data_IF_006610620272
#
_entry.id   IF_006610620272
#
_cell.length_a   1.000
_cell.length_b   1.000
_cell.length_c   1.000
_cell.angle_alpha   90.00
_cell.angle_beta   90.00
_cell.angle_gamma   90.00
#
_symmetry.space_group_name_H-M   'P 1'
#
loop_
_entity.id
_entity.type
_entity.pdbx_description
1 polymer ?
#
# COMPACT_ATOMS: atom_id res chain seq x y z
N UNK A 1 -37.29 -37.71 -24.22
CA UNK A 1 -35.75 -37.13 -24.66
C UNK A 1 -35.54 -35.79 -24.05
N UNK A 2 -34.90 -35.62 -22.57
CA UNK A 2 -34.60 -34.57 -21.87
C UNK A 2 -33.15 -34.13 -22.70
N UNK A 3 -32.70 -33.20 -22.44
CA UNK A 3 -31.12 -32.73 -22.74
C UNK A 3 -31.24 -31.97 -21.33
N UNK A 4 -30.22 -32.88 -20.14
CA UNK A 4 -29.69 -31.74 -19.20
C UNK A 4 -28.65 -30.67 -19.92
N UNK A 5 -28.82 -29.32 -19.38
CA UNK A 5 -27.30 -28.51 -19.71
C UNK A 5 -26.41 -28.81 -18.73
N UNK A 6 -25.12 -29.27 -19.11
CA UNK A 6 -24.15 -29.60 -18.71
C UNK A 6 -23.01 -28.28 -18.11
N UNK A 7 -23.26 -27.52 -16.82
CA UNK A 7 -22.53 -27.26 -16.42
C UNK A 7 -21.40 -26.97 -16.27
N UNK A 8 -20.54 -26.83 -16.60
CA UNK A 8 -19.28 -27.09 -16.15
C UNK A 8 -18.62 -26.67 -15.29
N UNK A 9 -18.67 -26.68 -14.04
CA UNK A 9 -18.09 -26.07 -12.41
C UNK A 9 -16.57 -25.73 -13.23
N UNK A 10 -16.08 -24.39 -12.61
CA UNK A 10 -14.72 -23.96 -12.77
C UNK A 10 -13.66 -25.07 -11.79
N UNK A 11 -12.87 -25.43 -12.80
CA UNK A 11 -11.96 -26.24 -12.21
C UNK A 11 -11.21 -25.73 -11.21
N UNK A 12 -11.52 -25.77 -10.19
CA UNK A 12 -9.71 -25.19 -8.25
C UNK A 12 -9.31 -26.48 -9.11
N UNK A 13 -8.30 -25.24 -9.50
CA UNK A 13 -6.52 -25.81 -9.10
C UNK A 13 -5.81 -25.71 -8.24
N UNK A 14 -5.92 -27.17 -7.84
CA UNK A 14 -5.62 -27.60 -6.04
C UNK A 14 -3.69 -26.98 -6.22
N UNK A 15 -3.32 -25.74 -5.76
CA UNK A 15 -1.71 -25.44 -5.56
C UNK A 15 -1.60 -25.97 -3.91
N UNK A 16 -0.16 -27.02 -4.32
CA UNK A 16 0.38 -27.21 -3.28
C UNK A 16 0.65 -26.10 -2.45
N UNK A 17 0.59 -26.90 -1.18
CA UNK A 17 0.57 -25.85 -0.10
C UNK A 17 2.33 -25.62 0.19
N UNK A 18 3.23 -24.42 -0.90
CA UNK A 18 3.87 -24.13 -0.37
C UNK A 18 4.04 -23.28 1.31
N UNK A 19 5.11 -24.24 1.91
CA UNK A 19 4.96 -23.64 4.10
C UNK A 19 4.65 -22.14 3.97
N UNK A 20 3.82 -21.93 4.19
CA UNK A 20 3.60 -19.80 4.08
C UNK A 20 5.05 -19.11 4.53
N UNK A 21 5.87 -18.29 4.20
CA UNK A 21 6.58 -17.49 4.68
C UNK A 21 5.84 -16.46 5.37
N UNK A 22 5.71 -16.74 6.84
CA UNK A 22 5.06 -16.01 8.02
C UNK A 22 5.70 -14.22 7.42
N UNK A 23 4.75 -13.49 8.10
CA UNK A 23 6.33 -12.41 8.25
C UNK A 23 7.56 -12.81 8.97
N UNK A 24 8.47 -12.09 8.04
CA UNK A 24 9.44 -12.49 9.60
C UNK A 24 9.71 -11.89 10.45
N UNK A 25 10.02 -12.40 11.38
CA UNK A 25 10.21 -11.76 12.15
C UNK A 25 10.95 -10.41 12.61
N UNK A 26 10.68 -9.19 12.88
CA UNK A 26 11.17 -7.82 13.03
C UNK A 26 12.65 -8.66 14.01
N UNK A 27 13.39 -8.47 12.91
CA UNK A 27 14.69 -8.66 13.56
C UNK A 27 15.22 -7.42 14.00
N UNK A 28 15.88 -7.23 15.01
CA UNK A 28 16.19 -5.75 15.73
C UNK A 28 17.59 -5.60 14.97
N UNK A 29 17.39 -5.08 13.69
CA UNK A 29 18.26 -4.73 12.59
C UNK A 29 18.59 -2.80 12.98
N UNK A 30 19.43 -2.48 13.18
CA UNK A 30 20.08 -0.79 12.99
C UNK A 30 18.66 -0.04 12.74
N UNK A 31 18.47 -0.50 11.31
CA UNK A 31 17.34 0.22 10.64
C UNK A 31 15.94 0.08 10.21
N UNK A 32 15.55 0.75 10.04
CA UNK A 32 13.75 0.37 10.23
C UNK A 32 13.34 -0.13 8.80
N UNK A 33 12.22 -1.32 9.02
CA UNK A 33 11.67 -2.57 8.33
C UNK A 33 11.00 -1.22 7.17
N UNK A 34 10.47 -1.73 5.63
CA UNK A 34 10.14 -0.08 4.79
C UNK A 34 9.12 -1.08 3.98
N UNK A 35 7.99 -0.65 4.07
CA UNK A 35 6.76 -0.48 3.71
C UNK A 35 6.75 0.38 2.45
N UNK A 36 6.45 0.13 1.04
CA UNK A 36 6.00 0.48 -0.08
C UNK A 36 4.83 0.42 0.15
N UNK A 37 4.17 1.78 0.40
CA UNK A 37 2.36 2.18 0.87
C UNK A 37 1.58 1.67 -0.62
N UNK A 38 0.51 1.59 -0.53
CA UNK A 38 -0.37 0.84 -1.62
C UNK A 38 -0.68 2.26 -1.83
N UNK A 39 -1.13 2.45 -3.38
CA UNK A 39 -0.34 3.73 -4.36
C UNK A 39 -1.90 3.50 -5.39
N UNK A 40 -3.40 3.22 -5.05
CA UNK A 40 -3.91 3.00 -5.84
C UNK A 40 -4.30 3.40 -7.87
N UNK A 41 -4.21 2.44 -8.84
CA UNK A 41 -4.05 3.19 -9.91
C UNK A 41 -2.63 3.26 -10.37
N UNK A 42 -1.50 3.16 -9.30
CA UNK A 42 -0.26 3.50 -9.38
C UNK A 42 0.90 1.87 -9.17
N UNK A 43 0.51 1.75 -7.88
CA UNK A 43 1.38 -0.14 -7.69
C UNK A 43 0.96 -0.98 -7.95
N UNK A 44 0.48 -1.08 -9.33
CA UNK A 44 0.18 -2.63 -9.92
C UNK A 44 1.27 -3.70 -9.45
N UNK A 45 1.08 -4.36 -9.84
CA UNK A 45 2.22 -5.96 -10.10
C UNK A 45 3.53 -5.59 -10.92
N UNK A 46 3.22 -5.23 -12.18
CA UNK A 46 4.07 -4.41 -13.08
C UNK A 46 5.10 -3.52 -12.81
N UNK A 47 4.48 -2.27 -11.67
CA UNK A 47 5.05 -1.19 -11.23
C UNK A 47 5.97 -1.92 -9.81
N UNK A 48 5.41 -3.02 -9.04
CA UNK A 48 5.96 -3.84 -7.73
C UNK A 48 7.49 -4.23 -8.38
N UNK A 49 6.93 -5.55 -9.22
CA UNK A 49 8.60 -6.16 -10.02
C UNK A 49 9.44 -5.18 -10.53
N UNK A 50 9.42 -4.66 -11.40
CA UNK A 50 9.96 -3.57 -11.80
C UNK A 50 10.90 -2.52 -10.92
N UNK A 51 10.20 -2.08 -10.06
CA UNK A 51 10.86 -1.38 -8.83
C UNK A 51 11.78 -2.51 -8.06
N UNK A 52 11.02 -3.77 -7.96
CA UNK A 52 11.98 -4.79 -6.59
C UNK A 52 12.84 -4.89 -7.45
N UNK A 53 13.00 -5.63 -8.77
CA UNK A 53 14.09 -6.40 -9.75
C UNK A 53 15.37 -4.54 -9.81
N UNK A 54 15.10 -3.79 -10.20
CA UNK A 54 15.91 -2.39 -10.07
C UNK A 54 16.43 -1.75 -8.88
N UNK A 55 15.65 -1.30 -8.20
CA UNK A 55 15.93 -1.14 -7.06
C UNK A 55 15.90 -1.47 -5.56
N UNK A 56 14.86 -2.32 -5.50
CA UNK A 56 14.84 -2.77 -3.88
C UNK A 56 14.35 -2.22 -2.76
N UNK A 57 15.58 -2.35 -1.79
CA UNK A 57 14.86 -1.21 -0.52
C UNK A 57 13.81 -1.21 0.42
N UNK A 58 12.69 -1.56 -0.41
CA UNK A 58 11.43 -2.01 0.42
C UNK A 58 11.30 -3.40 1.04
N UNK A 59 11.79 -4.02 2.63
CA UNK A 59 10.91 -4.92 2.69
C UNK A 59 9.66 -5.61 2.33
N UNK A 60 8.48 -4.51 2.41
CA UNK A 60 7.50 -4.83 2.32
C UNK A 60 6.67 -4.65 0.85
N UNK A 61 5.87 -4.95 0.12
CA UNK A 61 5.02 -4.55 -1.03
C UNK A 61 3.86 -4.27 -0.38
N UNK A 62 3.01 -3.31 -0.33
CA UNK A 62 1.57 -3.11 0.11
C UNK A 62 0.86 -2.80 -1.45
N UNK A 63 -0.44 -4.01 -1.11
CA UNK A 63 -1.05 -3.84 -2.48
C UNK A 63 -2.06 -2.91 -2.69
N UNK A 64 -2.90 -1.78 -3.86
CA UNK A 64 -3.89 -1.00 -3.60
C UNK A 64 -4.67 -2.31 -3.23
N UNK A 65 -5.77 -1.28 -2.46
CA UNK A 65 -7.36 -2.41 -1.97
C UNK A 65 -7.93 -3.32 -2.81
N UNK A 66 -8.63 -4.32 -2.70
CA UNK A 66 -9.42 -4.70 -3.03
C UNK A 66 -10.86 -4.46 -2.87
N UNK A 67 -11.88 -4.09 -3.60
CA UNK A 67 -13.24 -3.53 -3.00
C UNK A 67 -13.90 -4.26 -2.29
N UNK A 68 -13.81 -4.92 -1.65
CA UNK A 68 -15.18 -5.83 -1.12
C UNK A 68 -16.74 -5.68 -1.66
N UNK A 69 -17.18 -6.87 -1.90
CA UNK A 69 -18.48 -6.37 -2.56
C UNK A 69 -19.46 -7.70 -1.65
N UNK A 70 -20.52 -7.62 -1.98
CA UNK A 70 -21.64 -8.62 -0.94
C UNK A 70 -21.66 -10.03 -2.17
N UNK A 71 -21.20 -10.10 -3.53
CA UNK A 71 -21.04 -11.01 -4.18
C UNK A 71 -19.75 -12.09 -3.72
N UNK A 72 -18.62 -11.11 -3.43
CA UNK A 72 -16.95 -11.59 -3.15
C UNK A 72 -16.21 -11.31 -4.40
N UNK A 73 -17.25 -11.27 -5.81
CA UNK A 73 -16.84 -11.01 -7.05
C UNK A 73 -14.98 -10.31 -7.01
N UNK A 74 -14.43 -10.83 -6.87
CA UNK A 74 -12.76 -9.39 -7.02
C UNK A 74 -13.15 -9.78 -9.01
N UNK A 75 -12.68 -8.17 -8.95
CA UNK A 75 -12.08 -8.42 -10.18
C UNK A 75 -10.56 -8.67 -11.02
N UNK A 76 -11.06 -8.91 -12.65
CA UNK A 76 -9.81 -9.44 -13.03
C UNK A 76 -8.53 -9.03 -12.91
N UNK A 77 -8.47 -7.36 -12.53
CA UNK A 77 -6.92 -6.87 -11.80
C UNK A 77 -6.60 -6.99 -10.60
N UNK A 78 -7.69 -7.47 -9.68
CA UNK A 78 -7.65 -7.87 -8.33
C UNK A 78 -7.07 -9.42 -7.78
N UNK A 79 -7.58 -10.28 -9.02
CA UNK A 79 -7.25 -11.40 -8.79
C UNK A 79 -5.79 -11.90 -9.36
N UNK A 80 -5.24 -10.53 -10.37
CA UNK A 80 -4.10 -10.78 -10.62
C UNK A 80 -2.99 -10.10 -10.23
N UNK A 81 -3.62 -8.95 -9.05
CA UNK A 81 -2.57 -8.04 -8.63
C UNK A 81 -2.51 -8.91 -7.22
N UNK A 82 -3.13 -9.72 -6.68
CA UNK A 82 -2.73 -10.77 -4.97
C UNK A 82 -2.17 -12.40 -5.90
N UNK A 83 -2.18 -12.68 -7.45
CA UNK A 83 -1.74 -14.12 -7.38
C UNK A 83 0.12 -14.15 -7.12
N UNK A 84 0.34 -15.31 -6.82
CA UNK A 84 1.61 -15.10 -6.57
C UNK A 84 2.80 -15.49 -7.26
N UNK A 85 2.11 -15.52 -8.76
CA UNK A 85 2.65 -15.26 -10.08
C UNK A 85 3.33 -14.26 -10.23
N UNK A 86 2.15 -13.04 -9.88
CA UNK A 86 2.57 -11.77 -10.15
C UNK A 86 3.10 -11.10 -9.34
N UNK A 87 3.55 -11.66 -7.78
CA UNK A 87 4.76 -11.11 -7.09
C UNK A 87 5.32 -12.49 -6.33
N UNK A 88 5.99 -12.95 -6.97
CA UNK A 88 6.96 -13.49 -6.89
C UNK A 88 8.18 -13.44 -6.81
N UNK A 89 9.04 -13.95 -5.51
CA UNK A 89 10.42 -13.37 -5.03
C UNK A 89 9.83 -12.14 -4.54
N UNK A 90 8.80 -11.41 -4.29
CA UNK A 90 8.31 -10.07 -3.48
C UNK A 90 7.57 -10.66 -1.86
N UNK A 91 8.14 -9.95 -1.16
CA UNK A 91 7.15 -9.89 -0.11
C UNK A 91 5.83 -8.89 0.07
N UNK A 92 4.94 -9.39 -0.31
CA UNK A 92 3.46 -8.62 -0.58
C UNK A 92 2.46 -8.85 0.54
N UNK A 93 1.85 -7.49 1.27
CA UNK A 93 0.51 -7.35 1.90
C UNK A 93 -0.45 -6.95 1.43
N UNK A 94 -1.00 -7.85 0.83
CA UNK A 94 -2.41 -7.64 0.67
C UNK A 94 -3.37 -6.99 1.07
N UNK A 95 -3.93 -5.84 0.38
CA UNK A 95 -5.29 -5.07 1.80
C UNK A 95 -6.75 -5.48 0.97
N UNK A 96 -7.78 -4.94 2.22
CA UNK A 96 -8.81 -5.32 1.57
C UNK A 96 -9.57 -3.43 1.75
N UNK A 97 -10.97 -3.60 1.34
CA UNK A 97 -11.72 -2.33 1.69
C UNK A 97 -13.06 -2.41 1.58
N UNK A 98 -13.48 -2.74 3.47
CA UNK A 98 -14.78 -3.34 3.79
C UNK A 98 -15.11 -1.99 4.44
N UNK A 99 -16.57 -2.46 5.03
CA UNK A 99 -16.84 -1.78 6.29
C UNK A 99 -17.73 -2.58 7.14
N UNK A 100 -17.73 -4.13 6.46
CA UNK A 100 -18.48 -5.55 6.32
C UNK A 100 -17.58 -6.45 7.08
N UNK A 101 -17.31 -7.15 9.03
CA UNK A 101 -16.77 -7.86 9.20
C UNK A 101 -16.73 -9.27 8.06
N UNK A 102 -18.13 -9.94 7.80
CA UNK A 102 -18.51 -10.91 6.83
C UNK A 102 -18.06 -11.03 5.82
N UNK A 103 -17.46 -10.13 5.35
CA UNK A 103 -16.72 -9.72 3.48
C UNK A 103 -15.59 -9.69 4.29
N UNK A 104 -14.51 -9.02 5.10
CA UNK A 104 -13.29 -8.93 5.61
C UNK A 104 -12.88 -10.49 5.77
N UNK A 105 -13.63 -11.66 6.24
CA UNK A 105 -13.50 -12.61 7.15
C UNK A 105 -13.52 -13.76 6.05
N UNK A 106 -14.48 -13.45 5.28
CA UNK A 106 -14.49 -14.22 3.48
C UNK A 106 -13.44 -14.08 2.87
N UNK A 107 -13.05 -12.53 2.97
CA UNK A 107 -11.80 -12.34 1.55
C UNK A 107 -10.44 -13.28 2.61
N UNK A 108 -10.04 -13.05 4.01
CA UNK A 108 -8.99 -13.50 4.68
C UNK A 108 -8.85 -14.46 4.39
N UNK A 109 -10.00 -15.93 4.17
CA UNK A 109 -9.97 -17.15 4.15
C UNK A 109 -9.18 -17.46 2.44
N UNK A 110 -9.52 -16.01 1.99
CA UNK A 110 -9.22 -16.22 0.30
C UNK A 110 -7.93 -15.91 0.27
N UNK A 111 -7.18 -14.93 0.78
CA UNK A 111 -6.04 -14.43 0.92
C UNK A 111 -4.93 -15.86 1.43
N UNK A 112 -5.62 -16.48 2.74
CA UNK A 112 -4.94 -17.33 3.03
C UNK A 112 -5.02 -18.98 1.91
N UNK A 113 -5.80 -18.78 1.17
CA UNK A 113 -5.22 -19.68 0.14
C UNK A 113 -4.48 -19.52 -0.95
N UNK A 114 -4.23 -17.93 -1.11
CA UNK A 114 -3.19 -17.53 -2.25
C UNK A 114 -1.85 -18.22 -1.10
N UNK A 115 -1.82 -18.24 -0.40
CA UNK A 115 -0.38 -18.38 0.56
C UNK A 115 0.05 -17.36 1.71
N UNK A 116 -1.02 -16.09 1.37
CA UNK A 116 -0.27 -15.55 2.25
C UNK A 116 -0.68 -15.54 3.68
N UNK A 117 0.06 -15.47 4.74
CA UNK A 117 -0.04 -15.06 5.77
C UNK A 117 -0.46 -14.15 6.82
N UNK A 118 -0.63 -12.79 6.26
CA UNK A 118 -0.76 -11.57 6.75
C UNK A 118 -1.58 -11.33 5.84
N UNK A 119 -2.72 -9.71 6.03
CA UNK A 119 -3.43 -9.31 4.97
C UNK A 119 -3.67 -8.01 6.33
N UNK A 120 -3.91 -7.09 5.01
CA UNK A 120 -4.34 -5.23 5.80
C UNK A 120 -5.40 -5.17 5.51
N UNK A 121 -6.28 -4.39 6.35
CA UNK A 121 -7.53 -3.46 6.37
C UNK A 121 -7.29 -2.01 6.15
N UNK A 122 -7.98 -1.01 5.27
CA UNK A 122 -7.93 -0.02 4.56
C UNK A 122 -8.31 0.34 5.90
N UNK A 123 -8.20 1.43 6.47
CA UNK A 123 -8.42 2.71 7.44
C UNK A 123 -8.42 3.65 7.35
N UNK A 124 -7.71 3.96 6.25
CA UNK A 124 -7.55 5.14 5.60
C UNK A 124 -7.46 6.16 4.75
N UNK A 125 -8.00 5.43 3.47
CA UNK A 125 -8.34 6.35 2.69
C UNK A 125 -9.41 7.52 2.55
N UNK A 126 -9.46 8.26 1.93
CA UNK A 126 -9.58 9.80 1.83
C UNK A 126 -10.63 9.92 1.21
N UNK A 127 -10.93 8.96 -0.07
CA UNK A 127 -11.27 9.42 -0.98
C UNK A 127 -12.79 9.80 -0.69
N UNK A 128 -13.96 10.41 -1.28
CA UNK A 128 -15.24 11.35 -1.30
C UNK A 128 -15.92 9.67 -1.76
N UNK A 129 -15.82 8.99 -2.63
CA UNK A 129 -16.09 7.56 -3.01
C UNK A 129 -16.05 6.83 -1.87
N UNK A 130 -14.93 6.52 -1.19
CA UNK A 130 -14.97 5.79 -0.31
C UNK A 130 -15.54 6.18 1.14
N UNK A 131 -15.05 7.19 1.40
CA UNK A 131 -15.73 7.32 2.84
C UNK A 131 -17.44 8.29 2.96
N UNK A 132 -18.02 8.43 1.87
CA UNK A 132 -19.31 8.63 2.03
C UNK A 132 -20.07 7.38 1.99
N UNK A 133 -19.78 6.21 1.84
CA UNK A 133 -19.99 5.22 1.94
C UNK A 133 -19.71 4.27 3.25
N UNK A 134 -18.86 4.90 4.25
CA UNK A 134 -18.58 4.53 5.83
C UNK A 134 -17.11 3.55 5.38
N UNK A 135 -16.58 3.75 4.65
CA UNK A 135 -15.50 2.24 3.90
C UNK A 135 -14.39 3.46 4.48
N UNK A 136 -12.82 2.85 4.56
CA UNK A 136 -11.71 3.23 4.94
C UNK A 136 -11.32 4.76 6.02
N UNK A 137 -11.16 5.68 5.42
CA UNK A 137 -10.81 6.18 6.90
C UNK A 137 -12.64 7.01 7.07
N UNK A 138 -13.54 6.84 6.51
CA UNK A 138 -15.28 6.92 6.89
C UNK A 138 -15.52 6.11 7.92
N UNK A 139 -14.71 5.15 8.36
CA UNK A 139 -14.96 4.17 9.63
C UNK A 139 -14.38 4.99 11.04
N UNK A 140 -13.55 5.89 10.86
CA UNK A 140 -13.04 6.61 12.06
C UNK A 140 -14.24 7.73 12.39
N UNK A 141 -15.43 8.03 11.49
CA UNK A 141 -16.23 9.06 11.81
C UNK A 141 -17.11 8.62 13.25
N UNK A 142 -17.11 7.10 13.73
CA UNK A 142 -17.66 6.53 14.74
C UNK A 142 -16.78 5.22 15.32
N UNK A 143 -16.42 5.79 16.82
CA UNK A 143 -15.54 4.71 17.25
C UNK A 143 -16.27 3.26 17.53
N UNK A 144 -17.76 3.72 17.76
CA UNK A 144 -18.89 2.78 18.51
C UNK A 144 -18.71 1.69 17.35
N UNK A 145 -18.74 2.48 16.32
CA UNK A 145 -19.59 1.10 14.99
C UNK A 145 -18.07 0.30 14.84
N UNK A 146 -16.67 1.15 14.58
CA UNK A 146 -15.51 1.09 14.72
C UNK A 146 -14.99 -0.22 15.46
N UNK A 147 -15.48 -0.03 16.80
CA UNK A 147 -15.64 -1.38 18.02
C UNK A 147 -16.23 -2.54 17.77
N UNK A 148 -17.56 -2.13 17.32
CA UNK A 148 -18.59 -3.13 17.24
C UNK A 148 -17.98 -3.73 15.60
N UNK A 149 -17.49 -3.39 14.66
CA UNK A 149 -16.82 -4.02 13.87
C UNK A 149 -15.90 -5.12 14.18
N UNK A 150 -15.38 -4.48 14.80
CA UNK A 150 -13.81 -5.34 15.66
C UNK A 150 -14.24 -6.60 16.45
N UNK A 151 -14.91 -6.05 17.10
CA UNK A 151 -15.48 -6.87 18.09
C UNK A 151 -16.18 -8.35 17.11
N UNK A 152 -16.97 -8.19 16.26
CA UNK A 152 -17.44 -9.14 15.20
C UNK A 152 -16.56 -9.40 14.39
N UNK A 153 -15.40 -8.88 14.38
CA UNK A 153 -14.18 -10.00 13.30
C UNK A 153 -13.21 -10.62 14.25
N UNK A 154 -13.00 -10.11 14.97
CA UNK A 154 -12.12 -11.24 16.23
C UNK A 154 -12.89 -11.55 17.36
N UNK A 155 -14.23 -11.82 16.62
CA UNK A 155 -14.88 -12.90 17.25
C UNK A 155 -14.46 -14.28 17.62
N UNK A 156 -14.06 -14.79 15.84
CA UNK A 156 -13.46 -15.56 15.27
C UNK A 156 -12.21 -15.98 15.17
N UNK A 157 -11.38 -17.10 15.58
CA UNK A 157 -9.95 -17.09 14.86
C UNK A 157 -9.81 -16.63 13.34
N UNK A 158 -8.79 -15.32 12.47
CA UNK A 158 -9.16 -15.64 11.38
C UNK A 158 -7.85 -16.71 10.96
N UNK A 159 -7.87 -16.72 10.10
CA UNK A 159 -7.24 -17.84 9.08
C UNK A 159 -6.06 -17.26 8.29
N UNK A 160 -5.47 -16.02 8.68
CA UNK A 160 -4.05 -14.69 8.47
C UNK A 160 -3.98 -14.42 9.67
N UNK A 161 -3.10 -13.58 9.55
CA UNK A 161 -2.73 -11.98 10.71
C UNK A 161 -3.36 -10.91 9.92
N UNK A 162 -3.70 -10.31 11.18
CA UNK A 162 -4.46 -9.08 10.29
C UNK A 162 -3.76 -7.56 10.91
N UNK A 163 -3.52 -6.78 9.64
CA UNK A 163 -3.09 -5.85 10.16
C UNK A 163 -4.20 -4.79 9.46
N UNK A 164 -3.87 -3.05 10.19
CA UNK A 164 -4.79 -1.86 9.45
C UNK A 164 -3.96 -0.87 8.78
N UNK A 165 -4.35 -0.31 8.32
CA UNK A 165 -3.84 0.84 7.69
C UNK A 165 -4.63 1.95 8.09
N UNK A 166 -4.17 2.78 9.20
CA UNK A 166 -5.65 3.83 9.42
C UNK A 166 -4.90 5.47 9.42
N UNK A 167 -5.81 6.36 9.26
CA UNK A 167 -5.28 7.71 9.57
C UNK A 167 -5.82 8.34 11.52
N UNK A 168 -5.52 9.48 11.32
CA UNK A 168 -5.40 9.49 12.85
C UNK A 168 -7.00 10.52 13.55
N UNK A 169 -7.84 9.95 12.39
CA UNK A 169 -8.94 10.47 12.50
C UNK A 169 -10.04 11.51 11.11
N UNK A 170 -11.06 10.99 11.51
CA UNK A 170 -11.47 11.97 10.13
C UNK A 170 -11.49 13.36 9.98
N UNK A 171 -12.54 14.36 10.90
CA UNK A 171 -12.39 15.97 11.27
C UNK A 171 -10.78 16.06 11.96
N UNK A 172 -10.59 15.91 12.97
CA UNK A 172 -9.15 16.22 13.69
C UNK A 172 -8.66 15.45 14.28
N UNK A 173 -7.49 15.93 14.72
CA UNK A 173 -6.23 15.11 15.32
C UNK A 173 -6.60 14.59 16.82
N UNK A 174 -7.80 15.23 17.22
CA UNK A 174 -8.28 15.06 18.47
C UNK A 174 -8.84 13.66 18.79
N UNK A 175 -9.51 13.38 17.68
CA UNK A 175 -10.09 12.11 17.66
C UNK A 175 -8.85 11.02 18.01
N UNK A 176 -7.89 11.09 17.91
CA UNK A 176 -6.75 10.20 17.74
C UNK A 176 -6.31 9.21 19.05
N UNK A 177 -6.40 9.86 20.18
CA UNK A 177 -6.45 9.31 21.42
C UNK A 177 -7.72 8.40 21.63
N UNK A 178 -8.78 8.48 21.21
CA UNK A 178 -9.94 7.29 21.70
C UNK A 178 -9.43 6.16 20.45
N UNK A 179 -9.51 6.68 19.19
CA UNK A 179 -8.65 5.17 17.97
C UNK A 179 -7.66 4.82 18.40
N UNK A 180 -6.78 5.58 18.70
CA UNK A 180 -5.93 4.47 19.25
C UNK A 180 -6.14 3.47 20.33
N UNK A 181 -6.79 4.18 21.28
CA UNK A 181 -7.01 3.32 22.34
C UNK A 181 -8.08 1.88 21.57
N UNK A 182 -9.28 2.02 20.95
CA UNK A 182 -9.47 1.03 20.38
C UNK A 182 -8.62 0.00 19.75
N UNK A 183 -7.43 0.57 18.98
CA UNK A 183 -6.72 -0.30 18.07
C UNK A 183 -6.05 -1.44 18.95
N UNK A 184 -5.65 -0.25 20.16
CA UNK A 184 -4.29 -0.70 21.03
C UNK A 184 -5.08 -2.41 21.86
N UNK A 185 -6.70 -2.34 21.50
CA UNK A 185 -7.32 -3.64 22.03
C UNK A 185 -7.25 -4.65 21.13
N UNK A 186 -7.40 -4.37 20.12
CA UNK A 186 -7.14 -6.14 18.85
C UNK A 186 -5.68 -6.40 18.85
N UNK A 187 -5.30 -7.79 18.77
CA UNK A 187 -4.30 -8.17 18.06
C UNK A 187 -4.28 -8.01 16.74
N UNK A 188 -3.49 -6.70 16.40
CA UNK A 188 -3.11 -6.69 14.93
C UNK A 188 -1.90 -6.94 15.29
N UNK A 189 -1.42 -7.88 13.50
CA UNK A 189 0.27 -7.86 13.53
C UNK A 189 0.84 -6.66 13.36
N UNK A 190 0.30 -5.49 12.97
CA UNK A 190 0.60 -3.93 12.72
C UNK A 190 -0.19 -3.17 12.78
N UNK A 191 0.23 -1.84 13.03
CA UNK A 191 -0.79 -0.95 12.76
C UNK A 191 -0.04 0.39 11.51
N UNK A 192 -0.26 0.63 10.54
CA UNK A 192 0.01 1.62 9.97
C UNK A 192 -0.29 2.89 10.19
N UNK A 193 0.24 3.84 10.57
CA UNK A 193 -0.39 5.69 11.08
C UNK A 193 0.23 6.58 9.80
N UNK A 194 -0.91 6.88 9.15
CA UNK A 194 -0.62 7.95 8.50
C UNK A 194 -1.20 9.43 9.43
N UNK A 195 -0.37 9.95 9.84
CA UNK A 195 -0.32 11.24 10.46
C UNK A 195 -0.99 12.41 10.22
N UNK A 196 -2.07 12.00 9.50
CA UNK A 196 -3.21 13.33 9.61
C UNK A 196 -4.20 12.55 9.73
N UNK A 197 -5.64 13.82 9.34
CA UNK A 197 -7.00 13.57 9.48
C UNK A 197 -7.53 13.05 8.05
N UNK A 198 -8.58 12.64 7.79
CA UNK A 198 -9.23 12.42 6.80
C UNK A 198 -9.49 14.23 5.61
N UNK A 199 -9.79 14.92 6.37
CA UNK A 199 -10.26 16.15 5.91
C UNK A 199 -8.75 16.81 5.59
N UNK A 200 -7.36 16.47 5.87
CA UNK A 200 -5.77 17.35 5.42
C UNK A 200 -6.08 16.59 4.64
N UNK A 201 -6.30 15.26 4.44
CA UNK A 201 -5.88 14.36 2.70
C UNK A 201 -4.46 14.36 2.61
N UNK A 202 -4.01 14.83 1.71
CA UNK A 202 -2.38 14.86 1.39
C UNK A 202 -1.69 15.78 1.23
N UNK A 203 -2.36 17.24 1.58
CA UNK A 203 -2.07 18.50 1.40
C UNK A 203 -1.91 19.16 3.11
N UNK A 204 -2.72 18.89 3.94
CA UNK A 204 -2.47 19.38 5.18
C UNK A 204 -1.55 19.22 5.82
N UNK A 205 -1.10 19.67 7.06
CA UNK A 205 0.32 19.27 8.12
C UNK A 205 -0.01 18.14 8.28
N UNK A 206 1.18 17.59 9.15
CA UNK A 206 1.54 16.10 9.27
C UNK A 206 1.70 16.28 11.13
N UNK A 207 1.05 15.27 11.74
CA UNK A 207 1.00 15.55 13.34
C UNK A 207 1.99 14.08 13.69
N UNK A 208 2.87 14.07 13.27
CA UNK A 208 4.16 13.11 14.18
C UNK A 208 3.86 12.80 15.89
N UNK A 209 3.69 13.50 16.66
CA UNK A 209 2.70 13.13 18.05
C UNK A 209 2.09 12.21 18.54
N UNK A 210 1.20 11.90 17.23
CA UNK A 210 0.36 11.22 17.29
C UNK A 210 0.95 9.71 17.14
N UNK A 211 2.28 9.87 16.13
CA UNK A 211 2.81 8.85 16.32
C UNK A 211 3.24 7.98 17.82
N UNK A 212 4.11 9.39 18.41
CA UNK A 212 4.30 9.08 19.65
C UNK A 212 3.69 8.44 20.45
N UNK A 213 2.17 9.30 20.42
CA UNK A 213 1.04 8.51 20.97
C UNK A 213 0.81 7.14 20.59
N UNK A 214 0.85 6.64 19.73
CA UNK A 214 0.66 5.36 19.83
C UNK A 214 2.00 4.56 20.54
N UNK A 215 2.85 5.20 19.82
CA UNK A 215 3.83 3.92 20.95
C UNK A 215 3.92 3.85 22.50
N UNK A 216 3.50 5.16 23.12
CA UNK A 216 2.94 5.11 24.61
C UNK A 216 1.96 4.12 25.21
N UNK A 217 0.60 4.71 23.98
CA UNK A 217 -0.08 3.71 24.10
C UNK A 217 -0.06 1.67 23.83
N UNK A 218 0.92 1.96 23.30
CA UNK A 218 1.32 0.14 23.07
C UNK A 218 0.83 -0.61 22.29
N UNK A 219 0.03 0.26 20.96
CA UNK A 219 -0.68 -0.10 19.80
C UNK A 219 0.47 -1.12 19.32
N UNK A 220 0.15 -2.45 18.17
CA UNK A 220 0.64 -3.52 18.14
C UNK A 220 1.69 -3.13 16.98
N UNK A 221 3.39 -3.10 16.74
CA UNK A 221 4.07 -3.00 16.21
C UNK A 221 3.73 -1.60 14.92
N UNK A 222 3.54 -0.45 15.70
CA UNK A 222 3.22 0.87 15.27
C UNK A 222 4.26 1.32 13.63
N UNK A 223 3.90 1.33 12.68
CA UNK A 223 4.13 2.05 11.65
C UNK A 223 4.01 3.27 11.61
N UNK A 224 5.33 3.81 11.11
CA UNK A 224 4.98 5.45 10.56
C UNK A 224 5.16 5.56 9.14
N UNK A 225 3.55 5.89 8.89
CA UNK A 225 3.79 6.87 7.34
C UNK A 225 2.81 8.25 7.66
N UNK A 226 3.98 9.21 6.79
CA UNK A 226 3.30 10.72 6.67
C UNK A 226 4.90 11.37 6.23
N UNK A 227 5.27 12.09 4.87
CA UNK A 227 5.88 12.78 4.03
C UNK A 227 7.39 12.13 4.68
N UNK A 228 7.76 11.27 4.12
CA UNK A 228 9.25 10.44 4.31
C UNK A 228 9.32 10.54 2.84
N UNK A 229 10.18 11.61 2.16
CA UNK A 229 10.23 11.95 1.06
C UNK A 229 11.74 11.82 0.98
N UNK A 230 12.90 11.62 1.97
CA UNK A 230 14.40 11.90 1.62
C UNK A 230 14.73 11.15 2.64
N UNK A 231 16.01 10.39 2.61
CA UNK A 231 16.80 9.63 3.89
C UNK A 231 16.45 10.24 5.15
N UNK A 232 17.24 11.77 4.78
CA UNK A 232 17.28 12.77 5.83
C UNK A 232 15.54 12.86 6.59
N UNK A 233 14.36 12.49 6.17
CA UNK A 233 13.05 12.80 6.55
C UNK A 233 13.19 11.47 7.73
N UNK A 234 13.30 10.47 7.19
CA UNK A 234 13.79 8.94 7.81
C UNK A 234 14.49 9.34 8.91
N UNK A 235 15.82 9.48 9.18
CA UNK A 235 16.87 9.72 10.42
C UNK A 235 15.96 10.91 11.30
N UNK A 236 15.64 11.91 10.90
CA UNK A 236 14.87 12.91 11.71
C UNK A 236 13.69 12.06 12.28
N UNK A 237 12.92 11.30 11.66
CA UNK A 237 11.56 10.34 12.44
C UNK A 237 12.48 9.25 13.28
N UNK A 238 13.45 8.91 12.54
CA UNK A 238 14.19 8.04 13.63
C UNK A 238 14.55 8.37 15.42
N UNK A 239 15.29 10.01 15.00
CA UNK A 239 16.07 10.52 15.99
C UNK A 239 15.31 10.67 16.69
N UNK A 240 13.79 11.35 16.85
CA UNK A 240 12.43 11.53 17.20
C UNK A 240 11.93 10.22 18.11
N UNK A 241 12.28 9.42 17.12
CA UNK A 241 11.13 8.41 17.40
C UNK A 241 12.34 7.34 17.59
N UNK A 242 13.30 6.81 18.87
CA UNK A 242 14.12 5.66 18.21
C UNK A 242 13.55 4.63 18.59
N UNK A 243 11.70 4.88 19.34
CA UNK A 243 11.34 3.26 19.22
C UNK A 243 10.47 2.41 18.10
N UNK A 244 10.95 3.82 16.87
CA UNK A 244 10.03 3.59 15.37
C UNK A 244 10.62 2.04 14.76
N UNK A 245 10.50 1.79 14.76
CA UNK A 245 10.96 -0.05 14.32
C UNK A 245 10.50 -0.19 12.61
N UNK A 246 9.77 0.48 12.35
CA UNK A 246 9.03 0.61 11.29
C UNK A 246 8.58 1.79 10.31
N UNK A 247 8.74 1.96 8.94
CA UNK A 247 8.35 3.34 7.91
C UNK A 247 7.49 2.69 6.83
N UNK A 248 6.16 3.15 6.96
CA UNK A 248 5.71 3.19 5.02
C UNK A 248 6.11 4.85 4.39
N UNK A 249 6.57 4.33 3.53
CA UNK A 249 7.00 4.99 2.07
C UNK A 249 5.79 5.08 1.08
N UNK A 250 5.19 6.53 0.65
CA UNK A 250 4.49 6.23 -0.21
C UNK A 250 5.36 6.96 -1.70
N UNK A 251 4.89 8.66 -1.56
CA UNK A 251 5.28 9.88 -2.46
C UNK A 251 6.75 10.02 -2.53
N UNK A 252 7.63 9.89 -1.49
CA UNK A 252 9.05 9.22 -1.65
C UNK A 252 9.54 8.36 -2.61
N UNK A 253 9.35 7.43 -2.36
CA UNK A 253 9.42 5.98 -3.99
C UNK A 253 9.04 6.50 -5.13
N UNK A 254 8.09 7.58 -5.06
CA UNK A 254 7.21 7.85 -6.63
C UNK A 254 8.44 9.38 -7.04
N UNK A 255 9.08 9.88 -6.28
CA UNK A 255 9.79 10.88 -6.18
C UNK A 255 11.32 10.22 -6.67
N UNK A 256 11.65 9.47 -6.08
CA UNK A 256 13.13 8.68 -5.96
C UNK A 256 12.64 7.12 -5.56
N UNK A 257 13.06 6.59 -6.48
CA UNK A 257 12.50 4.73 -6.42
C UNK A 257 13.55 4.34 -5.68
N UNK A 258 15.26 5.06 -5.89
CA UNK A 258 15.85 4.33 -5.38
C UNK A 258 16.03 4.87 -3.30
N UNK A 259 14.92 5.31 -3.19
CA UNK A 259 14.80 5.71 -1.84
C UNK A 259 15.38 4.79 -0.97
N UNK A 260 14.79 3.58 -0.89
CA UNK A 260 14.51 2.38 0.18
C UNK A 260 16.15 2.13 -0.07
N UNK A 261 17.11 2.13 -0.99
CA UNK A 261 18.19 1.70 -1.04
C UNK A 261 18.88 2.83 -0.58
N UNK A 262 18.59 4.02 -1.15
CA UNK A 262 19.51 4.89 0.18
C UNK A 262 19.67 5.17 1.42
N UNK A 263 18.41 5.22 1.71
CA UNK A 263 18.38 4.86 3.08
C UNK A 263 18.81 3.88 3.99
N UNK A 264 19.04 2.72 3.30
CA UNK A 264 19.93 1.46 3.43
C UNK A 264 22.02 1.66 3.72
N UNK A 265 22.06 2.93 2.88
CA UNK A 265 23.09 3.60 2.82
C UNK A 265 24.16 3.27 0.84
N UNK A 266 22.80 2.64 0.67
CA UNK A 266 23.23 2.53 -1.24
C UNK A 266 22.83 4.16 -1.96
N UNK A 267 23.61 4.03 -3.72
CA UNK A 267 23.77 5.01 -3.80
C UNK A 267 22.01 5.41 -4.79
N UNK A 268 22.38 6.89 -5.23
CA UNK A 268 20.89 7.43 -5.84
C UNK A 268 20.91 6.77 -7.06
N UNK A 269 19.83 6.87 -7.25
CA UNK A 269 19.63 6.23 -8.95
C UNK A 269 20.28 6.96 -10.14
N UNK A 270 21.02 6.69 -10.88
CA UNK A 270 21.78 7.05 -11.98
C UNK A 270 20.81 7.18 -12.77
N UNK A 271 20.99 7.99 -14.17
CA UNK A 271 20.02 8.66 -15.19
C UNK A 271 19.81 7.23 -15.99
N UNK A 272 20.82 6.18 -16.46
CA UNK A 272 20.99 4.91 -17.32
C UNK A 272 19.56 4.07 -16.42
N UNK A 273 19.89 4.00 -15.11
CA UNK A 273 18.72 2.82 -14.15
C UNK A 273 17.41 3.60 -14.45
N UNK A 274 17.34 5.00 -14.31
CA UNK A 274 16.22 6.00 -14.61
C UNK A 274 15.32 5.65 -15.83
N UNK A 275 15.96 5.59 -16.85
CA UNK A 275 15.89 5.25 -17.83
C UNK A 275 15.08 3.92 -18.44
N UNK A 276 16.19 2.94 -17.72
CA UNK A 276 15.60 1.33 -17.36
C UNK A 276 14.49 1.16 -16.68
N UNK A 277 14.38 1.87 -15.95
CA UNK A 277 13.14 2.02 -15.03
C UNK A 277 11.63 2.34 -15.87
N UNK A 278 11.91 3.88 -16.14
CA UNK A 278 10.58 4.30 -17.13
C UNK A 278 10.49 3.62 -18.38
N UNK A 279 11.50 2.80 -19.38
CA UNK A 279 11.36 2.00 -19.86
C UNK A 279 10.66 0.66 -20.26
N UNK A 280 10.96 -0.17 -18.82
CA UNK A 280 10.71 -1.21 -18.47
C UNK A 280 9.27 -1.03 -18.09
N UNK A 281 8.99 -0.32 -17.05
CA UNK A 281 7.12 0.44 -16.46
C UNK A 281 6.15 0.22 -18.15
N UNK A 282 7.01 1.24 -18.65
CA UNK A 282 6.07 1.64 -20.01
C UNK A 282 6.08 0.50 -21.00
N UNK A 283 6.98 -0.95 -21.23
CA UNK A 283 6.93 -2.02 -22.11
C UNK A 283 5.84 -3.01 -21.03
N UNK A 284 6.14 -3.20 -20.20
CA UNK A 284 4.96 -3.66 -19.17
C UNK A 284 3.78 -3.37 -19.22
N UNK A 285 3.54 -1.97 -19.34
CA UNK A 285 2.18 -1.74 -18.78
C UNK A 285 1.20 -1.51 -20.48
N UNK A 286 2.43 -1.98 -22.02
CA UNK A 286 2.07 -1.39 -23.16
C UNK A 286 1.34 -2.58 -23.31
N UNK A 287 1.99 -4.02 -23.13
CA UNK A 287 1.28 -5.45 -23.07
C UNK A 287 0.04 -5.64 -22.39
N UNK A 288 0.11 -4.96 -21.05
CA UNK A 288 -1.45 -4.96 -20.84
C UNK A 288 -2.05 -4.18 -20.57
N UNK A 289 -2.20 -2.92 -21.46
CA UNK A 289 -2.98 -2.20 -21.66
C UNK A 289 -2.90 -1.55 -23.16
N UNK A 290 -3.73 -0.75 -23.58
CA UNK A 290 -3.57 -0.03 -24.88
C UNK A 290 -2.34 1.10 -24.95
N UNK A 291 -1.37 1.33 -25.64
CA UNK A 291 0.19 2.31 -25.43
C UNK A 291 -0.33 3.40 -25.30
N UNK A 292 -1.85 4.21 -25.37
CA UNK A 292 -1.98 5.46 -25.19
C UNK A 292 -2.60 5.58 -23.51
N UNK A 293 -2.98 4.12 -22.86
CA UNK A 293 -3.01 4.38 -21.25
C UNK A 293 -1.39 4.47 -20.55
N UNK A 294 -0.40 2.84 -21.01
CA UNK A 294 0.61 2.88 -20.71
C UNK A 294 1.23 4.37 -20.55
N UNK A 295 1.38 5.03 -21.49
CA UNK A 295 1.93 6.65 -21.85
C UNK A 295 1.24 7.69 -20.57
N UNK A 296 0.01 7.41 -20.65
CA UNK A 296 -0.77 8.76 -19.77
C UNK A 296 0.10 8.03 -18.14
N UNK A 297 0.11 6.23 -17.71
CA UNK A 297 0.58 6.16 -16.85
C UNK A 297 2.46 6.85 -16.23
N UNK A 298 2.68 6.61 -17.03
CA UNK A 298 4.03 7.28 -17.28
C UNK A 298 4.32 8.32 -16.41
N UNK A 299 3.72 9.22 -17.53
CA UNK A 299 3.71 10.87 -17.42
C UNK A 299 2.94 11.12 -15.90
N UNK A 300 1.91 10.56 -15.56
CA UNK A 300 1.33 10.67 -14.23
C UNK A 300 2.42 10.13 -13.08
N UNK A 301 3.33 9.26 -13.60
CA UNK A 301 4.54 8.90 -12.38
C UNK A 301 5.68 9.99 -12.27
N UNK A 302 6.07 10.18 -13.63
CA UNK A 302 7.44 11.04 -13.52
C UNK A 302 6.74 12.45 -13.09
N UNK A 303 5.25 12.98 -12.52
CA UNK A 303 4.76 14.14 -12.09
C UNK A 303 5.92 14.13 -10.79
N UNK A 304 5.93 13.20 -9.77
CA UNK A 304 6.41 13.02 -9.02
C UNK A 304 8.01 13.49 -8.55
N UNK A 305 8.82 13.04 -9.67
CA UNK A 305 10.06 13.60 -9.48
C UNK A 305 10.46 14.88 -10.22
N UNK A 306 9.41 15.61 -10.81
CA UNK A 306 9.22 16.38 -11.05
C UNK A 306 8.34 17.58 -10.51
N UNK A 307 8.35 17.27 -9.48
CA UNK A 307 7.57 18.19 -8.58
C UNK A 307 8.11 19.37 -8.30
N UNK A 308 7.69 20.46 -8.29
CA UNK A 308 8.36 21.34 -8.33
C UNK A 308 8.83 22.97 -9.32
N UNK A 309 9.43 21.51 -10.05
CA UNK A 309 9.93 21.92 -11.50
C UNK A 309 8.66 22.04 -12.38
N UNK A 310 8.61 23.54 -12.97
CA UNK A 310 6.76 24.14 -13.83
C UNK A 310 7.54 23.67 -15.58
N UNK A 311 8.98 23.77 -15.58
CA UNK A 311 9.58 23.06 -16.90
C UNK A 311 9.26 22.08 -17.20
N UNK A 312 10.00 21.59 -16.58
CA UNK A 312 9.88 20.07 -16.68
C UNK A 312 8.28 19.21 -16.66
N UNK A 313 7.61 19.71 -15.66
CA UNK A 313 5.84 19.47 -16.21
C UNK A 313 5.65 19.69 -17.45
N UNK A 314 6.14 21.11 -17.84
CA UNK A 314 5.11 21.58 -19.06
C UNK A 314 5.99 21.08 -20.45
N UNK A 315 7.29 20.13 -20.51
CA UNK A 315 7.72 19.48 -21.28
C UNK A 315 7.10 17.99 -21.21
N UNK A 316 6.86 17.55 -20.38
CA UNK A 316 6.06 16.30 -19.75
C UNK A 316 4.72 16.25 -20.25
N UNK A 317 4.22 16.84 -20.16
CA UNK A 317 2.88 17.18 -20.77
C UNK A 317 2.79 17.62 -22.25
N UNK A 318 3.75 17.75 -23.07
CA UNK A 318 3.65 18.11 -24.12
C UNK A 318 4.32 16.80 -25.16
N UNK A 319 4.73 15.75 -23.90
CA UNK A 319 5.76 14.36 -24.82
C UNK A 319 4.53 13.64 -25.16
N UNK A 320 5.04 12.58 -26.35
CA UNK A 320 3.73 12.24 -27.07
C UNK A 320 4.89 10.75 -27.38
N UNK A 321 5.58 10.71 -27.02
CA UNK A 321 6.49 8.86 -26.97
C UNK A 321 7.37 9.12 -25.24
N UNK A 322 7.54 8.00 -25.08
CA UNK A 322 7.90 7.37 -24.01
C UNK A 322 9.80 7.92 -23.89
N UNK A 323 10.72 8.23 -25.44
CA UNK A 323 11.78 9.11 -24.84
C UNK A 323 11.60 10.57 -24.67
N UNK A 324 10.55 11.26 -25.11
CA UNK A 324 10.37 12.53 -24.78
C UNK A 324 9.84 12.47 -23.28
N UNK A 325 9.05 11.75 -23.13
CA UNK A 325 8.95 11.62 -21.58
C UNK A 325 10.09 11.36 -20.90
N UNK A 326 11.26 10.69 -20.92
CA UNK A 326 11.84 10.70 -20.11
C UNK A 326 13.34 11.78 -20.58
N UNK A 327 13.71 12.34 -21.73
CA UNK A 327 14.09 13.19 -21.64
C UNK A 327 13.51 14.21 -21.06
N UNK A 328 12.42 14.54 -21.04
CA UNK A 328 11.60 15.87 -19.70
C UNK A 328 11.77 15.30 -18.42
N UNK A 329 11.67 14.33 -18.12
CA UNK A 329 12.00 13.60 -16.37
C UNK A 329 13.06 13.84 -15.93
N UNK A 330 14.26 13.59 -16.53
CA UNK A 330 15.58 13.13 -16.32
C UNK A 330 16.80 14.20 -17.22
N UNK A 331 16.35 14.93 -17.92
CA UNK A 331 17.44 15.97 -18.63
C UNK A 331 18.33 15.54 -19.42
N UNK A 332 18.05 15.18 -20.79
CA UNK A 332 19.02 15.02 -21.69
C UNK A 332 19.23 16.49 -22.76
#
# INVERSE_FOLDING_TARGET
MGMEPNARKPGIMRYERQKGRGMPPLKQTTKPVIYFAPMEGITDGIFRRVHHELFGGADVYCLPFHKLTQSMSLLTREIRDISPEENEGMNVLPQALTRDPEQLSAWLYYVSECGYSCADLNLGCPSPTVTRRGRGSGMLRDPDELRFFLDRLFANTLPVSLSVKTRIGYESAEEWPGIAEILAGYPFAHVTIHVRTTREQYTGGIHPEAFELALQKRIPHPVYNGDLRTTEDVNNLLARCPAAEAVMIGRGFLADPALGRRIRGGEAAGKDELRAWYTALYEGWKDRFQGTIALGRIKKLMEWPCEGDIKKKRLLRRADTIESCIHAAIGE
#
